data_IF_707206651534
#
_entry.id   IF_707206651534
#
_cell.length_a   1.000
_cell.length_b   1.000
_cell.length_c   1.000
_cell.angle_alpha   90.00
_cell.angle_beta   90.00
_cell.angle_gamma   90.00
#
_symmetry.space_group_name_H-M   'P 1'
#
loop_
_entity.id
_entity.type
_entity.pdbx_description
1 polymer ?
#
# COMPACT_ATOMS: atom_id res chain seq x y z
N UNK A 1 -12.75 18.16 2.61
CA UNK A 1 -11.49 18.46 3.16
C UNK A 1 -10.07 17.77 2.10
N UNK A 2 -9.49 18.25 1.38
CA UNK A 2 -8.46 17.39 -0.10
C UNK A 2 -7.47 16.69 1.79
N UNK A 3 -7.40 15.20 1.53
CA UNK A 3 -6.01 14.79 2.19
C UNK A 3 -4.73 15.49 1.70
N UNK A 4 -3.43 15.83 2.90
CA UNK A 4 -2.22 16.09 1.94
C UNK A 4 -1.44 14.98 1.77
N UNK A 5 -1.10 14.59 0.82
CA UNK A 5 -0.06 13.26 1.10
C UNK A 5 1.08 13.69 1.25
N UNK A 6 1.55 12.83 2.36
CA UNK A 6 3.28 12.87 3.08
C UNK A 6 3.61 11.24 2.62
N UNK A 7 4.30 11.41 1.79
CA UNK A 7 4.82 9.82 1.29
C UNK A 7 5.83 9.23 2.07
N UNK A 8 6.09 10.26 3.37
CA UNK A 8 6.09 9.01 4.91
C UNK A 8 5.57 7.60 5.29
N UNK A 9 6.65 6.72 5.01
CA UNK A 9 5.50 5.29 5.66
C UNK A 9 7.00 5.03 6.64
N UNK A 10 6.25 4.11 7.44
CA UNK A 10 6.81 4.36 9.21
C UNK A 10 6.72 2.28 9.36
N UNK A 11 8.03 1.97 9.15
CA UNK A 11 8.03 0.40 9.69
C UNK A 11 7.84 0.37 11.33
N UNK A 12 7.25 0.11 12.41
CA UNK A 12 7.35 0.17 13.82
C UNK A 12 6.65 -1.19 14.44
N UNK A 13 6.96 -1.67 15.98
CA UNK A 13 6.80 -2.80 16.51
C UNK A 13 6.05 -2.58 17.51
N UNK A 14 4.85 -3.16 18.09
CA UNK A 14 4.16 -2.87 18.97
C UNK A 14 4.24 -3.72 20.13
N UNK A 15 4.66 -3.85 21.37
CA UNK A 15 4.08 -4.84 22.33
C UNK A 15 2.97 -6.12 22.50
N UNK A 16 2.08 -5.34 22.22
CA UNK A 16 0.59 -6.56 21.97
C UNK A 16 -0.13 -5.69 20.62
N UNK A 17 -0.37 -6.36 20.03
CA UNK A 17 -1.35 -5.72 18.41
C UNK A 17 -2.66 -5.46 19.07
N UNK A 18 -3.17 -5.78 20.12
CA UNK A 18 -4.32 -5.02 20.63
C UNK A 18 -4.53 -3.56 21.05
N UNK A 19 -3.34 -3.26 21.20
CA UNK A 19 -2.88 -2.30 21.56
C UNK A 19 -3.65 -1.01 20.88
N UNK A 20 -3.21 -1.83 18.82
CA UNK A 20 -3.97 -0.93 18.01
C UNK A 20 -5.16 -1.20 17.56
N UNK A 21 -5.83 -2.03 17.89
CA UNK A 21 -7.01 -2.31 17.83
C UNK A 21 -8.22 -1.63 19.13
N UNK A 22 -7.54 -1.29 20.15
CA UNK A 22 -7.75 -0.46 21.41
C UNK A 22 -8.09 1.39 20.74
N UNK A 23 -6.88 1.56 20.39
CA UNK A 23 -6.45 2.92 20.06
C UNK A 23 -7.34 3.79 18.88
N UNK A 24 -7.24 2.49 17.84
CA UNK A 24 -7.56 2.98 16.32
C UNK A 24 -9.08 3.82 16.81
N UNK A 25 -10.15 3.14 17.14
CA UNK A 25 -10.68 3.52 17.08
C UNK A 25 -11.61 4.97 18.23
N UNK A 26 -10.68 5.51 18.82
CA UNK A 26 -10.05 6.13 19.41
C UNK A 26 -10.15 7.74 18.80
N UNK A 27 -9.03 7.07 17.92
CA UNK A 27 -8.71 8.78 17.37
C UNK A 27 -9.67 9.19 16.39
N UNK A 28 -9.33 10.64 16.02
CA UNK A 28 -10.52 11.51 15.57
C UNK A 28 -10.95 10.75 14.21
N UNK A 29 -12.50 11.03 13.92
CA UNK A 29 -12.92 10.33 12.66
C UNK A 29 -12.42 11.16 11.29
N UNK A 30 -12.01 12.18 11.34
CA UNK A 30 -11.48 12.92 10.38
C UNK A 30 -9.92 12.28 9.80
N UNK A 31 -9.05 11.38 10.68
CA UNK A 31 -7.52 10.90 10.52
C UNK A 31 -7.92 8.89 9.89
N UNK A 32 -7.30 8.54 8.78
CA UNK A 32 -7.76 7.37 8.87
C UNK A 32 -6.34 6.74 9.14
N UNK A 33 -6.57 6.16 10.46
CA UNK A 33 -5.41 5.74 11.18
C UNK A 33 -5.79 4.44 10.55
N UNK A 34 -4.16 3.26 10.15
CA UNK A 34 -3.83 2.49 9.07
C UNK A 34 -2.85 2.11 9.77
N UNK A 35 -3.00 0.25 9.65
CA UNK A 35 -1.76 -0.22 9.87
C UNK A 35 -1.44 -1.43 8.87
N UNK A 36 -0.83 -1.91 8.47
CA UNK A 36 -0.69 -3.14 7.87
C UNK A 36 0.65 -4.09 8.24
N UNK A 37 0.53 -5.20 8.55
CA UNK A 37 1.17 -6.61 9.17
C UNK A 37 2.10 -6.96 7.89
N UNK A 38 3.26 -7.04 7.92
CA UNK A 38 4.53 -6.84 6.75
C UNK A 38 4.72 -8.23 6.65
N UNK A 39 4.11 -9.08 5.60
CA UNK A 39 4.90 -10.09 5.12
C UNK A 39 5.84 -10.59 5.46
N UNK A 40 5.78 -12.10 6.01
CA UNK A 40 7.00 -12.77 6.51
C UNK A 40 7.73 -12.10 7.62
N UNK A 41 6.82 -11.21 8.61
CA UNK A 41 7.05 -10.82 9.75
C UNK A 41 6.38 -11.53 11.04
N UNK A 42 6.19 -11.43 12.08
CA UNK A 42 5.56 -11.95 13.15
C UNK A 42 4.74 -10.74 13.81
N UNK A 43 5.56 -9.48 13.86
CA UNK A 43 5.05 -8.35 14.67
C UNK A 43 5.95 -7.10 14.50
N UNK A 44 5.77 -6.74 13.30
CA UNK A 44 6.68 -5.67 12.34
C UNK A 44 5.12 -5.38 11.16
N UNK A 45 5.10 -3.55 11.01
CA UNK A 45 3.57 -3.27 10.60
C UNK A 45 4.35 -2.07 10.05
N UNK A 46 3.72 -1.38 9.00
CA UNK A 46 3.53 -0.54 8.19
C UNK A 46 3.00 0.29 8.08
N UNK A 47 2.62 1.90 8.31
CA UNK A 47 1.93 2.85 8.71
C UNK A 47 2.31 3.85 8.01
N UNK A 48 0.91 5.64 8.06
CA UNK A 48 1.18 6.17 7.15
C UNK A 48 1.70 7.54 7.99
N UNK A 49 2.20 8.89 7.78
CA UNK A 49 2.67 9.52 8.38
C UNK A 49 1.48 10.10 9.15
N UNK A 50 0.57 10.14 8.93
CA UNK A 50 -1.09 10.45 9.27
C UNK A 50 -1.62 9.73 10.48
N UNK A 51 -0.88 8.37 10.56
CA UNK A 51 -1.54 7.81 11.53
C UNK A 51 -0.48 7.51 12.42
N UNK A 52 1.01 7.86 12.07
CA UNK A 52 2.04 8.13 13.28
C UNK A 52 1.93 9.28 14.16
N UNK A 53 1.66 10.33 12.97
CA UNK A 53 1.37 11.69 13.83
C UNK A 53 -0.02 11.49 15.03
N UNK A 54 -0.84 10.66 14.79
CA UNK A 54 -1.98 10.13 15.22
C UNK A 54 -1.67 9.23 16.94
N UNK A 55 -0.94 8.51 16.23
CA UNK A 55 -0.35 7.34 17.50
C UNK A 55 0.13 8.13 18.32
N UNK A 56 1.25 9.51 17.66
CA UNK A 56 2.16 10.23 18.75
C UNK A 56 0.82 10.98 19.54
N UNK A 57 0.17 11.55 18.89
CA UNK A 57 -1.14 12.90 19.90
C UNK A 57 -1.76 11.87 21.06
N UNK A 58 -1.95 10.49 20.90
CA UNK A 58 -2.82 9.08 21.44
C UNK A 58 -2.13 9.15 22.48
N UNK A 59 -0.88 9.18 22.68
CA UNK A 59 0.31 8.28 23.16
C UNK A 59 0.14 6.97 23.26
N UNK A 60 -0.11 6.59 21.94
CA UNK A 60 0.04 4.75 21.50
C UNK A 60 1.28 4.41 21.75
N UNK A 61 1.59 3.48 22.72
CA UNK A 61 3.10 2.98 22.71
C UNK A 61 3.49 2.27 21.40
N UNK A 62 4.72 2.56 20.93
CA UNK A 62 4.90 1.77 19.98
C UNK A 62 6.82 2.26 19.76
N UNK A 63 7.55 0.95 18.89
CA UNK A 63 8.85 1.35 18.87
C UNK A 63 8.72 1.41 17.29
N UNK A 64 9.53 2.76 16.69
CA UNK A 64 9.67 3.05 15.16
C UNK A 64 10.94 2.37 15.15
N UNK A 65 10.89 1.82 13.85
CA UNK A 65 12.42 1.07 13.46
C UNK A 65 12.98 1.57 12.23
N UNK A 66 12.06 2.18 11.17
CA UNK A 66 12.36 2.96 10.35
C UNK A 66 11.53 3.98 9.80
N UNK A 67 12.01 4.76 9.11
CA UNK A 67 11.07 5.72 8.09
C UNK A 67 11.77 5.31 6.40
N UNK A 68 10.20 5.12 5.30
CA UNK A 68 10.66 4.85 4.18
C UNK A 68 10.19 6.38 3.33
N UNK A 69 11.05 6.54 2.00
CA UNK A 69 10.07 7.23 1.34
C UNK A 69 9.54 6.31 0.07
N UNK A 70 7.78 6.68 0.44
CA UNK A 70 6.94 6.16 -0.12
C UNK A 70 6.39 6.22 -1.10
N UNK A 71 7.30 7.50 -2.04
CA UNK A 71 7.46 8.21 -3.45
C UNK A 71 8.48 7.17 -4.47
N UNK A 72 8.58 6.20 -3.56
CA UNK A 72 9.88 5.28 -4.58
C UNK A 72 8.83 4.39 -4.95
N UNK A 73 7.95 4.16 -4.13
CA UNK A 73 6.48 2.95 -4.48
C UNK A 73 5.32 3.73 -5.40
N UNK A 74 5.37 2.80 -6.37
CA UNK A 74 4.36 3.25 -7.76
C UNK A 74 3.09 2.84 -7.45
N UNK A 75 2.39 3.27 -7.78
CA UNK A 75 0.80 3.19 -7.68
C UNK A 75 0.33 3.26 -8.76
N UNK A 76 -0.30 2.36 -9.80
CA UNK A 76 -1.34 2.61 -11.28
C UNK A 76 -2.70 2.50 -10.92
N UNK A 77 -3.50 3.70 -11.12
CA UNK A 77 -4.89 3.66 -11.07
C UNK A 77 -5.30 3.26 -12.18
N UNK A 78 -6.11 2.45 -12.42
CA UNK A 78 -7.34 2.79 -13.03
C UNK A 78 -8.52 3.57 -12.68
N UNK A 79 -8.94 4.58 -13.88
CA UNK A 79 -10.45 5.83 -14.11
C UNK A 79 -10.94 5.65 -12.18
N UNK A 80 -11.51 4.33 -12.15
CA UNK A 80 -12.18 4.70 -11.05
C UNK A 80 -12.03 4.33 -9.43
N UNK A 81 -10.72 3.45 -9.63
CA UNK A 81 -9.79 4.07 -8.27
C UNK A 81 -9.06 4.99 -8.30
N UNK A 82 -8.58 5.83 -9.25
CA UNK A 82 -8.09 7.39 -9.27
C UNK A 82 -9.08 8.10 -8.59
N UNK A 83 -10.89 8.23 -9.09
CA UNK A 83 -11.64 8.90 -8.53
C UNK A 83 -12.01 8.88 -6.62
N UNK A 84 -11.87 7.46 -6.27
CA UNK A 84 -12.24 6.95 -5.15
C UNK A 84 -10.76 7.37 -4.06
N UNK A 85 -9.78 6.87 -4.52
CA UNK A 85 -8.63 6.91 -3.73
C UNK A 85 -7.70 8.04 -3.82
N UNK A 86 -8.02 8.70 -4.33
CA UNK A 86 -6.82 9.70 -4.63
C UNK A 86 -6.49 10.15 -2.80
N UNK A 87 -7.37 10.03 -2.10
CA UNK A 87 -7.04 10.54 -0.63
C UNK A 87 -5.95 9.84 0.16
N UNK A 88 -6.53 8.59 -0.73
CA UNK A 88 -5.66 7.15 0.12
C UNK A 88 -4.29 6.63 -0.36
N UNK A 89 -3.75 7.56 -1.61
CA UNK A 89 -2.69 6.79 -1.89
C UNK A 89 -1.35 6.00 -1.14
N UNK A 90 -0.80 7.28 0.20
CA UNK A 90 -0.43 6.78 1.05
C UNK A 90 -0.59 5.61 2.19
N UNK A 91 -1.99 4.58 1.52
CA UNK A 91 -2.68 3.91 2.75
C UNK A 91 -2.35 2.98 1.39
N UNK A 92 -2.46 3.06 0.64
CA UNK A 92 -2.01 1.97 -0.78
C UNK A 92 -0.88 1.57 -1.12
N UNK A 93 0.37 2.81 -0.61
CA UNK A 93 1.63 2.99 -0.86
C UNK A 93 1.90 2.04 0.46
N UNK A 94 1.55 1.93 1.85
CA UNK A 94 2.06 1.21 3.18
C UNK A 94 1.47 -0.14 2.77
N UNK A 95 0.14 -0.59 2.37
CA UNK A 95 0.09 -1.66 2.16
C UNK A 95 0.94 -2.66 1.30
N UNK A 96 1.24 -1.94 -0.13
CA UNK A 96 2.25 -2.36 -1.02
C UNK A 96 3.70 -2.35 -0.29
N UNK A 97 4.11 -1.93 0.28
CA UNK A 97 5.13 -1.99 0.98
C UNK A 97 5.49 -3.16 2.42
N UNK A 98 3.96 -3.20 2.86
CA UNK A 98 3.75 -4.19 4.43
C UNK A 98 3.88 -4.98 3.25
N UNK A 99 3.60 -5.63 1.93
CA UNK A 99 3.61 -6.60 1.12
C UNK A 99 4.75 -7.43 0.23
N UNK A 100 5.61 -6.34 0.85
CA UNK A 100 7.32 -6.46 0.34
C UNK A 100 7.33 -6.16 -1.19
N UNK A 101 6.54 -5.24 -1.90
CA UNK A 101 6.11 -4.75 -3.13
C UNK A 101 6.35 -3.09 -3.95
N UNK A 102 7.56 -3.43 -4.89
CA UNK A 102 7.70 -1.92 -4.91
C UNK A 102 6.63 -0.87 -6.01
N UNK A 103 5.99 -1.85 -6.67
CA UNK A 103 3.73 -1.14 -7.05
C UNK A 103 3.45 -1.56 -7.14
N UNK A 104 2.15 -1.18 -7.39
CA UNK A 104 0.62 -2.17 -7.26
C UNK A 104 -0.23 -1.02 -8.39
N UNK A 105 -1.11 -2.28 -8.96
CA UNK A 105 -1.65 -1.78 -10.35
C UNK A 105 -3.57 -2.16 -10.11
N UNK A 106 -4.18 -1.33 -9.74
CA UNK A 106 -5.55 -1.50 -9.56
C UNK A 106 -6.36 -2.25 -10.84
N UNK A 107 -6.43 -3.64 -10.87
CA UNK A 107 -6.89 -4.61 -11.73
C UNK A 107 -8.64 -4.82 -11.92
N UNK A 108 -9.18 -4.06 -10.78
CA UNK A 108 -10.26 -4.11 -10.71
C UNK A 108 -11.54 -3.71 -9.19
N UNK A 109 -12.68 -4.49 -9.53
CA UNK A 109 -13.09 -3.93 -8.49
C UNK A 109 -13.60 -5.46 -7.83
N UNK A 110 -13.62 -6.14 -6.54
CA UNK A 110 -14.19 -6.97 -5.78
C UNK A 110 -15.57 -7.30 -6.23
N UNK A 111 -16.03 -8.80 -7.10
CA UNK A 111 -16.65 -9.22 -7.63
C UNK A 111 -16.80 -9.05 -9.32
N UNK A 112 -16.06 -8.12 -9.68
CA UNK A 112 -15.94 -8.25 -11.75
C UNK A 112 -15.01 -9.66 -11.64
N UNK A 113 -16.33 -10.22 -12.58
CA UNK A 113 -16.06 -11.55 -12.91
C UNK A 113 -14.71 -11.34 -14.42
N UNK A 114 -14.38 -10.42 -14.44
CA UNK A 114 -13.48 -10.46 -15.81
C UNK A 114 -11.68 -10.34 -14.86
N UNK A 115 -12.02 -10.26 -13.58
CA UNK A 115 -10.54 -10.37 -13.06
C UNK A 115 -9.50 -11.30 -12.97
N UNK A 116 -8.36 -11.82 -13.75
CA UNK A 116 -7.66 -12.55 -14.06
C UNK A 116 -6.78 -12.87 -12.86
N UNK A 117 -6.99 -14.02 -11.55
CA UNK A 117 -5.85 -13.73 -10.96
C UNK A 117 -5.24 -15.46 -10.71
N UNK A 118 -4.92 -16.18 -11.62
CA UNK A 118 -3.76 -17.11 -12.64
C UNK A 118 -2.58 -16.70 -12.08
N UNK A 119 -2.13 -15.67 -11.91
CA UNK A 119 -0.87 -15.68 -11.16
C UNK A 119 -0.63 -15.99 -10.01
N UNK A 120 -1.67 -16.48 -8.99
CA UNK A 120 -1.38 -16.78 -7.46
C UNK A 120 -1.13 -15.69 -6.99
N UNK A 121 -2.94 -16.35 -5.51
CA UNK A 121 -3.21 -15.39 -4.96
C UNK A 121 -2.75 -14.58 -4.03
N UNK A 122 -0.91 -14.33 -3.75
CA UNK A 122 -0.11 -14.19 -3.19
C UNK A 122 0.24 -12.95 -3.48
N UNK A 123 0.30 -12.45 -4.89
CA UNK A 123 0.13 -11.46 -5.63
C UNK A 123 -0.61 -10.20 -5.93
N UNK A 124 -1.92 -10.52 -4.85
CA UNK A 124 -2.97 -9.91 -5.01
C UNK A 124 -3.52 -9.20 -3.51
N UNK A 125 -3.60 -8.14 -3.13
CA UNK A 125 -4.48 -7.56 -2.16
C UNK A 125 -5.29 -6.54 -2.69
N UNK A 126 -6.33 -6.59 -1.18
CA UNK A 126 -7.61 -5.94 -1.06
C UNK A 126 -7.18 -4.23 -0.65
N UNK A 127 -7.74 -3.05 -0.84
CA UNK A 127 -8.29 -1.65 -0.78
C UNK A 127 -9.50 -1.66 -0.50
N UNK A 128 -10.16 -1.31 0.50
CA UNK A 128 -11.34 -0.63 1.09
C UNK A 128 -11.44 0.68 1.95
N UNK A 129 -11.61 1.57 0.52
CA UNK A 129 -11.62 3.12 1.33
C UNK A 129 -12.79 3.12 2.21
N UNK A 130 -13.37 3.62 3.10
CA UNK A 130 -14.20 3.78 4.44
C UNK A 130 -15.90 3.69 3.62
N UNK A 131 -16.25 3.94 2.40
CA UNK A 131 -17.20 4.62 1.69
C UNK A 131 -17.24 4.24 0.29
N UNK A 132 -16.19 3.37 0.04
CA UNK A 132 -16.45 3.09 -1.59
C UNK A 132 -16.48 1.61 -1.55
N UNK A 133 -15.46 1.76 -3.07
CA UNK A 133 -15.45 0.26 -3.58
C UNK A 133 -14.16 -0.45 -2.70
N UNK A 134 -14.69 -1.79 -3.02
CA UNK A 134 -13.25 -3.02 -2.46
C UNK A 134 -12.38 -2.91 -3.81
N UNK A 135 -11.20 -2.41 -4.22
CA UNK A 135 -10.22 -2.56 -5.04
C UNK A 135 -9.51 -3.83 -4.86
N UNK A 136 -8.84 -4.16 -6.14
CA UNK A 136 -8.41 -5.09 -6.12
C UNK A 136 -6.80 -5.23 -6.95
N UNK A 137 -5.81 -5.32 -6.16
CA UNK A 137 -4.67 -4.71 -6.49
C UNK A 137 -4.03 -5.44 -6.78
N UNK A 138 -2.59 -5.71 -8.37
CA UNK A 138 -1.83 -6.33 -8.11
C UNK A 138 -0.79 -6.34 -7.73
N UNK A 139 0.17 -6.65 -7.48
CA UNK A 139 1.47 -6.31 -6.15
C UNK A 139 2.72 -7.01 -7.25
N UNK A 140 4.00 -5.61 -7.21
CA UNK A 140 4.88 -6.35 -7.98
C UNK A 140 5.85 -6.24 -7.21
N UNK A 141 7.03 -7.27 -6.53
CA UNK A 141 8.07 -7.15 -6.10
C UNK A 141 9.15 -6.78 -6.83
N UNK A 142 9.22 -6.77 -8.37
CA UNK A 142 10.13 -6.18 -8.88
C UNK A 142 9.56 -5.28 -10.21
N UNK A 143 10.27 -4.61 -11.15
CA UNK A 143 10.39 -3.57 -11.75
C UNK A 143 9.60 -4.53 -13.10
N UNK A 144 11.28 -5.47 -13.15
CA UNK A 144 10.41 -6.81 -14.27
C UNK A 144 9.55 -7.18 -14.40
N UNK A 145 9.04 -7.89 -13.26
CA UNK A 145 7.83 -8.14 -13.24
C UNK A 145 6.66 -7.82 -13.84
N UNK A 146 6.63 -6.06 -13.16
CA UNK A 146 5.44 -5.33 -13.54
C UNK A 146 5.55 -5.05 -15.28
N UNK A 147 6.51 -5.04 -15.58
CA UNK A 147 7.03 -4.77 -17.10
C UNK A 147 6.48 -5.90 -18.03
N UNK A 148 6.98 -6.93 -17.78
CA UNK A 148 6.97 -8.59 -18.21
C UNK A 148 4.67 -8.99 -18.14
N UNK A 149 4.43 -7.92 -17.10
CA UNK A 149 2.54 -8.38 -16.15
C UNK A 149 1.86 -7.93 -17.85
N UNK A 150 2.63 -6.33 -18.02
CA UNK A 150 1.58 -5.30 -19.13
C UNK A 150 1.82 -6.10 -20.47
N UNK A 151 3.13 -5.75 -20.60
CA UNK A 151 3.44 -6.61 -22.39
C UNK A 151 2.61 -8.03 -22.76
N UNK A 152 2.53 -8.90 -21.95
CA UNK A 152 2.19 -9.89 -21.71
C UNK A 152 0.38 -10.05 -22.11
N UNK A 153 -0.46 -9.22 -20.67
CA UNK A 153 -1.69 -9.09 -20.98
C UNK A 153 -2.96 -7.92 -21.16
N UNK A 154 -1.65 -6.87 -21.40
CA UNK A 154 -2.71 -5.25 -22.05
C UNK A 154 -1.13 -5.16 -22.76
N UNK A 155 -0.80 -5.74 -23.94
CA UNK A 155 0.24 -4.90 -24.97
C UNK A 155 -0.24 -3.94 -25.73
N UNK A 156 -1.52 -3.65 -25.14
CA UNK A 156 -2.06 -2.07 -26.34
C UNK A 156 -1.80 -0.78 -25.19
N UNK A 157 -1.83 -1.61 -24.17
CA UNK A 157 -1.54 -0.22 -22.82
C UNK A 157 -0.35 0.45 -22.58
N UNK A 158 -0.06 1.11 -22.82
CA UNK A 158 1.70 1.81 -23.36
C UNK A 158 1.25 3.07 -22.09
N UNK A 159 0.28 3.01 -21.75
CA UNK A 159 0.69 4.03 -20.33
C UNK A 159 0.77 3.36 -18.87
N UNK A 160 0.34 2.51 -19.05
CA UNK A 160 0.59 1.15 -18.14
C UNK A 160 2.00 0.86 -17.77
N UNK A 161 2.34 0.58 -19.26
CA UNK A 161 3.51 0.08 -19.57
C UNK A 161 4.55 0.67 -19.14
N UNK A 162 4.38 2.30 -19.44
CA UNK A 162 5.37 3.64 -19.65
C UNK A 162 5.66 3.44 -17.63
N UNK A 163 4.55 3.45 -17.27
CA UNK A 163 4.25 3.41 -15.58
C UNK A 163 5.45 2.41 -15.19
N UNK A 164 5.16 0.94 -15.41
CA UNK A 164 5.84 -0.27 -14.95
C UNK A 164 7.73 0.07 -15.17
N UNK A 165 7.99 0.59 -16.54
CA UNK A 165 9.54 1.09 -17.00
C UNK A 165 10.02 2.14 -15.70
N UNK A 166 8.56 2.90 -15.68
CA UNK A 166 9.08 4.38 -14.90
C UNK A 166 9.08 4.08 -13.34
N UNK A 167 9.23 3.05 -12.55
CA UNK A 167 9.19 2.38 -11.09
C UNK A 167 10.54 3.03 -10.97
N UNK A 168 10.81 3.60 -9.65
CA UNK A 168 11.99 4.12 -9.21
C UNK A 168 12.49 2.98 -8.32
N UNK A 169 11.97 1.94 -7.95
CA UNK A 169 13.03 1.02 -7.46
C UNK A 169 12.83 -0.21 -8.57
N UNK A 170 14.31 -1.41 -8.44
CA UNK A 170 14.11 -2.31 -9.48
C UNK A 170 13.32 -3.93 -8.95
N UNK A 171 13.99 -4.09 -7.38
CA UNK A 171 13.22 -4.70 -6.44
C UNK A 171 12.96 -4.64 -5.50
N UNK A 172 12.11 -5.70 -4.59
CA UNK A 172 11.80 -5.16 -3.01
C UNK A 172 13.26 -5.28 -2.37
N UNK A 173 14.33 -6.03 -2.66
CA UNK A 173 15.36 -5.67 -2.18
C UNK A 173 16.06 -4.69 -1.47
N UNK A 174 15.46 -4.11 -2.27
CA UNK A 174 16.25 -2.65 -2.43
C UNK A 174 15.49 -1.66 -1.31
N UNK A 175 14.29 -2.22 -0.76
CA UNK A 175 13.64 -1.65 -0.12
C UNK A 175 14.43 -1.50 1.38
N UNK A 176 14.58 -0.61 2.26
CA UNK A 176 15.05 -0.94 3.47
C UNK A 176 14.93 -1.64 4.94
N UNK A 177 15.86 -2.64 5.01
CA UNK A 177 15.62 -3.60 5.99
C UNK A 177 15.42 -2.73 7.24
N UNK A 178 14.33 -2.89 7.84
CA UNK A 178 14.43 -2.74 9.74
C UNK A 178 15.86 -3.82 10.22
N UNK A 179 16.88 -3.04 10.62
CA UNK A 179 17.64 -3.73 11.60
C UNK A 179 17.85 -3.05 13.28
#
# INVERSE_FOLDING_TARGET
MKRRLNHRLYYFTVEDESLLAEAFPRIEDDIYAIAYKVKGTEDVFVTTAETKEAMDRYDVPYNCLAEEDGSQIGIHHNALSREELADFEDAIKALTLACRAVGATCIGVNGDAKIDLSDGVEHFSYFTAPAGHTFLWRLFGARKEAIDYFKKRHPEDQEALEWAEGLALTSAEELKSYH
#
